data_IF_934598563208
#
_entry.id   IF_934598563208
#
_cell.length_a   1.000
_cell.length_b   1.000
_cell.length_c   1.000
_cell.angle_alpha   90.00
_cell.angle_beta   90.00
_cell.angle_gamma   90.00
#
_symmetry.space_group_name_H-M   'P 1'
#
loop_
_entity.id
_entity.type
_entity.pdbx_description
1 polymer ?
#
# COMPACT_ATOMS: atom_id res chain seq x y z
N UNK A 1 6.64 1.12 24.01
CA UNK A 1 5.50 1.59 23.23
C UNK A 1 4.14 0.75 23.20
N UNK A 2 2.93 1.06 23.62
CA UNK A 2 1.66 0.23 23.26
C UNK A 2 1.48 -0.51 22.41
N UNK A 3 1.01 -1.69 21.85
CA UNK A 3 0.97 -1.94 20.46
C UNK A 3 -0.36 -1.18 19.89
N UNK A 4 -1.03 -0.62 20.52
CA UNK A 4 -2.31 0.22 19.60
C UNK A 4 -1.54 1.47 19.21
N UNK A 5 -0.65 2.37 20.07
CA UNK A 5 0.52 3.39 19.33
C UNK A 5 1.16 2.62 18.20
N UNK A 6 1.61 1.73 18.55
CA UNK A 6 2.47 0.67 16.88
C UNK A 6 1.91 0.69 15.69
N UNK A 7 0.44 0.19 16.18
CA UNK A 7 -0.92 -0.01 15.27
C UNK A 7 -0.78 1.17 14.43
N UNK A 8 -1.12 2.46 15.16
CA UNK A 8 -1.77 3.20 14.63
C UNK A 8 0.03 4.71 13.24
N UNK A 9 0.73 3.98 14.17
CA UNK A 9 1.89 4.81 13.24
C UNK A 9 2.04 3.69 12.71
N UNK A 10 2.22 2.83 12.32
CA UNK A 10 2.32 1.85 11.23
C UNK A 10 1.66 2.02 10.25
N UNK A 11 -0.03 1.68 10.73
CA UNK A 11 -0.93 2.24 9.62
C UNK A 11 -0.66 3.70 8.71
N UNK A 12 0.21 4.49 9.39
CA UNK A 12 0.30 5.58 8.87
C UNK A 12 1.34 5.46 7.61
N UNK A 13 2.18 4.43 8.05
CA UNK A 13 3.31 4.48 7.65
C UNK A 13 3.29 3.29 6.45
N UNK A 14 2.83 2.57 6.12
CA UNK A 14 2.66 1.52 5.82
C UNK A 14 3.14 1.53 4.35
N UNK A 15 2.75 2.49 3.41
CA UNK A 15 3.01 2.83 2.43
C UNK A 15 3.96 3.65 2.13
N UNK A 16 5.06 4.42 3.38
CA UNK A 16 5.97 5.00 2.71
C UNK A 16 7.32 4.88 1.87
N UNK A 17 6.88 3.37 1.62
CA UNK A 17 7.64 3.13 1.02
C UNK A 17 7.50 3.46 -0.94
N UNK A 18 6.19 3.57 -1.10
CA UNK A 18 6.14 4.30 -2.25
C UNK A 18 6.54 5.39 -2.70
N UNK A 19 6.91 5.99 -1.95
CA UNK A 19 7.72 7.21 -2.74
C UNK A 19 8.82 6.94 -2.92
N UNK A 20 9.74 6.06 -2.25
CA UNK A 20 11.10 5.78 -2.27
C UNK A 20 11.10 5.10 -3.52
N UNK A 21 10.14 3.74 -3.52
CA UNK A 21 10.25 3.01 -5.14
C UNK A 21 9.87 4.25 -6.40
N UNK A 22 9.20 5.29 -6.29
CA UNK A 22 9.29 6.06 -7.28
C UNK A 22 10.43 7.03 -7.68
N UNK A 23 10.92 7.08 -6.73
CA UNK A 23 12.28 7.96 -6.87
C UNK A 23 13.39 7.07 -6.94
N UNK A 24 13.65 5.78 -7.29
CA UNK A 24 14.02 4.78 -7.37
C UNK A 24 13.87 3.82 -8.72
N UNK A 25 15.05 3.40 -9.34
CA UNK A 25 14.97 2.67 -10.48
C UNK A 25 14.16 1.36 -10.09
N UNK A 26 13.63 0.42 -11.43
CA UNK A 26 13.30 -0.66 -11.18
C UNK A 26 13.39 -1.54 -10.05
N UNK A 27 12.95 -2.33 -9.71
CA UNK A 27 13.41 -3.25 -8.51
C UNK A 27 14.80 -4.22 -9.07
N UNK A 28 14.69 -4.70 -10.34
CA UNK A 28 15.25 -5.51 -11.15
C UNK A 28 16.63 -4.88 -11.69
N UNK A 29 16.65 -3.32 -11.59
CA UNK A 29 17.69 -2.45 -11.89
C UNK A 29 18.22 -1.89 -10.77
N UNK A 30 17.75 -2.20 -9.25
CA UNK A 30 17.69 -1.11 -8.16
C UNK A 30 17.90 -1.62 -7.13
N UNK A 31 17.36 -2.59 -6.75
CA UNK A 31 17.38 -3.83 -5.58
C UNK A 31 18.98 -3.74 -4.98
N UNK A 32 19.72 -3.54 -6.27
CA UNK A 32 21.16 -2.75 -5.32
C UNK A 32 21.64 -2.08 -4.46
N UNK A 33 20.46 -0.61 -4.38
CA UNK A 33 20.31 0.37 -3.72
C UNK A 33 19.32 0.00 -2.24
N UNK A 34 18.94 -0.67 -2.08
CA UNK A 34 18.70 -1.55 -0.52
C UNK A 34 19.59 -2.37 -0.13
N UNK A 35 19.47 -2.22 1.43
CA UNK A 35 20.92 -3.44 1.98
C UNK A 35 20.51 -4.65 1.97
N UNK A 36 21.14 -4.80 2.24
CA UNK A 36 21.17 -6.89 1.98
C UNK A 36 20.39 -7.34 2.78
N UNK A 37 20.31 -6.71 4.23
CA UNK A 37 19.14 -6.99 5.66
C UNK A 37 17.70 -6.79 4.63
N UNK A 38 17.55 -5.83 4.04
CA UNK A 38 16.28 -5.50 3.19
C UNK A 38 15.95 -6.89 2.54
N UNK A 39 16.79 -6.77 1.06
CA UNK A 39 16.51 -7.78 0.34
C UNK A 39 16.38 -8.76 0.66
N UNK A 40 16.80 -9.28 1.91
CA UNK A 40 16.92 -11.00 2.41
C UNK A 40 14.57 -10.85 2.50
N UNK A 41 14.50 -9.73 3.05
CA UNK A 41 12.98 -9.83 3.35
C UNK A 41 12.10 -10.05 2.15
N UNK A 42 12.65 -10.51 1.32
CA UNK A 42 11.31 -10.50 -0.04
C UNK A 42 10.56 -11.76 -0.08
N UNK A 43 11.20 -12.69 0.67
CA UNK A 43 10.16 -13.97 0.77
C UNK A 43 9.31 -13.95 1.58
N UNK A 44 9.48 -12.66 2.54
CA UNK A 44 8.63 -12.63 3.65
C UNK A 44 7.89 -11.83 3.66
N UNK A 45 7.76 -10.37 2.71
CA UNK A 45 7.01 -9.13 2.59
C UNK A 45 6.50 -9.29 1.29
N UNK A 46 7.02 -10.06 0.41
CA UNK A 46 6.47 -9.98 -1.20
C UNK A 46 5.54 -11.17 -1.24
N UNK A 47 4.32 -10.85 -1.14
CA UNK A 47 3.18 -12.19 -2.29
C UNK A 47 4.00 -11.94 -3.22
N UNK A 48 3.55 -13.69 -3.53
CA UNK A 48 3.76 -14.33 -5.00
C UNK A 48 2.42 -14.06 -6.05
N UNK A 49 2.93 -13.68 -7.10
CA UNK A 49 1.14 -14.08 -8.06
C UNK A 49 1.39 -15.17 -8.32
N UNK A 50 0.36 -16.13 -9.20
CA UNK A 50 0.30 -16.89 -10.25
C UNK A 50 1.28 -17.31 -10.75
N UNK A 51 2.54 -16.46 -11.14
CA UNK A 51 3.49 -17.09 -12.24
C UNK A 51 4.58 -17.24 -11.43
N UNK A 52 4.36 -17.04 -9.72
CA UNK A 52 5.25 -17.31 -9.12
C UNK A 52 6.52 -15.78 -9.08
N UNK A 53 6.01 -14.82 -9.73
CA UNK A 53 7.28 -13.69 -9.46
C UNK A 53 6.49 -13.10 -8.11
N UNK A 54 7.18 -12.15 -7.24
CA UNK A 54 7.02 -11.16 -6.44
C UNK A 54 6.83 -10.04 -6.73
N UNK A 55 5.80 -9.20 -6.40
CA UNK A 55 4.92 -7.86 -6.05
C UNK A 55 4.83 -7.29 -5.01
N UNK A 56 4.40 -6.35 -5.09
CA UNK A 56 4.35 -5.32 -4.14
C UNK A 56 5.46 -4.70 -3.09
N UNK A 57 6.77 -4.33 -4.03
CA UNK A 57 8.09 -4.07 -3.58
C UNK A 57 8.28 -2.78 -2.94
N UNK A 58 6.90 -1.78 -2.46
CA UNK A 58 7.53 -1.09 -2.06
C UNK A 58 7.12 -1.03 -0.40
N UNK A 59 6.82 -2.16 -0.34
CA UNK A 59 7.05 -2.72 1.44
C UNK A 59 8.58 -3.38 1.53
N UNK A 60 9.72 -3.45 0.25
CA UNK A 60 10.84 -3.62 0.70
C UNK A 60 11.24 -1.98 1.01
N UNK A 61 10.79 -1.03 0.72
CA UNK A 61 11.22 0.32 0.51
C UNK A 61 10.70 0.91 2.00
N UNK A 62 10.01 0.41 2.33
CA UNK A 62 9.09 0.76 3.88
C UNK A 62 10.37 0.06 4.78
N UNK A 63 10.47 -0.63 4.57
CA UNK A 63 11.58 -1.53 5.67
C UNK A 63 12.92 -0.83 5.70
N UNK A 64 13.40 -0.32 4.33
CA UNK A 64 14.76 0.23 4.09
C UNK A 64 14.48 1.39 4.74
N UNK A 65 13.43 2.28 5.05
CA UNK A 65 13.05 3.55 5.49
C UNK A 65 13.05 3.16 6.83
N UNK A 66 12.74 2.32 7.62
CA UNK A 66 12.94 2.23 9.31
C UNK A 66 14.47 1.97 9.58
N UNK A 67 15.05 0.95 8.43
CA UNK A 67 16.34 0.79 9.08
C UNK A 67 17.45 2.15 8.69
N UNK A 68 17.19 2.58 7.60
CA UNK A 68 18.20 3.98 7.43
C UNK A 68 17.97 4.67 7.87
N UNK A 69 17.02 5.11 8.74
CA UNK A 69 16.55 6.03 9.48
C UNK A 69 16.24 6.24 11.06
N UNK A 70 16.72 4.62 11.58
CA UNK A 70 16.31 4.33 12.96
C UNK A 70 16.91 5.30 13.39
N UNK A 71 17.78 6.06 13.84
CA UNK A 71 18.67 6.70 14.14
C UNK A 71 17.82 7.89 14.77
N UNK A 72 17.27 8.73 13.75
CA UNK A 72 16.40 9.97 13.82
C UNK A 72 15.43 9.38 14.32
N UNK A 73 14.64 8.00 14.24
CA UNK A 73 13.28 7.74 15.44
C UNK A 73 13.73 8.03 17.01
N UNK A 74 12.67 8.44 17.49
CA UNK A 74 12.70 7.90 19.40
C UNK A 74 13.50 6.90 20.18
N UNK A 75 13.91 6.26 20.57
CA UNK A 75 14.71 4.92 21.04
C UNK A 75 13.19 3.47 20.73
N UNK A 76 12.32 4.20 21.24
CA UNK A 76 11.00 3.17 21.21
C UNK A 76 10.57 2.19 19.57
N UNK A 77 11.09 3.38 18.68
CA UNK A 77 11.00 3.36 17.33
C UNK A 77 11.86 2.88 16.65
N UNK A 78 13.42 2.51 17.23
CA UNK A 78 14.28 2.40 16.23
C UNK A 78 14.55 0.59 16.31
N UNK A 79 13.23 -0.07 16.96
CA UNK A 79 13.05 -1.46 16.41
C UNK A 79 13.01 -1.89 15.09
N UNK A 80 13.57 -2.94 14.16
CA UNK A 80 13.41 -2.91 12.73
C UNK A 80 13.21 -4.65 12.47
N UNK A 81 13.34 -4.86 10.97
CA UNK A 81 13.41 -5.57 10.54
C UNK A 81 14.74 -6.55 11.44
N UNK A 82 15.69 -5.87 11.72
CA UNK A 82 16.95 -6.62 11.68
C UNK A 82 17.19 -6.96 13.03
N UNK A 83 15.81 -6.15 14.18
CA UNK A 83 15.78 -6.77 15.74
C UNK A 83 15.32 -7.91 15.90
N UNK A 84 15.98 -8.98 16.34
CA UNK A 84 15.44 -10.48 16.91
C UNK A 84 14.78 -10.17 17.74
N UNK A 85 14.15 -9.42 18.26
CA UNK A 85 13.30 -9.59 19.26
C UNK A 85 12.09 -8.90 19.46
N UNK A 86 11.62 -8.78 18.26
CA UNK A 86 9.66 -8.31 18.33
C UNK A 86 9.03 -8.38 16.64
N UNK A 87 8.60 -9.27 15.89
CA UNK A 87 8.04 -9.57 14.98
C UNK A 87 6.56 -8.46 15.07
N UNK A 88 6.10 -7.47 16.22
CA UNK A 88 5.51 -6.73 16.32
C UNK A 88 5.75 -5.24 16.40
N UNK A 89 6.92 -5.29 16.07
CA UNK A 89 7.62 -3.64 16.17
C UNK A 89 7.19 -2.70 14.83
N UNK A 90 6.94 -1.47 14.84
CA UNK A 90 6.40 -0.84 14.34
C UNK A 90 6.94 -0.77 12.82
N UNK A 91 7.68 -0.63 12.78
CA UNK A 91 8.85 -0.64 10.79
C UNK A 91 7.98 -2.41 10.21
N UNK A 92 7.87 -3.75 11.20
CA UNK A 92 7.24 -4.80 10.80
C UNK A 92 5.84 -5.19 10.23
N UNK A 93 5.09 -3.96 11.47
CA UNK A 93 3.65 -3.94 11.49
C UNK A 93 3.68 -3.08 9.96
N UNK A 94 4.10 -2.14 9.75
CA UNK A 94 4.17 -1.27 8.46
C UNK A 94 4.59 -2.14 7.53
N UNK A 95 5.78 -2.99 7.40
CA UNK A 95 6.47 -3.43 6.06
C UNK A 95 5.45 -5.14 5.77
N UNK A 96 5.05 -5.39 6.79
CA UNK A 96 4.33 -6.93 6.28
C UNK A 96 2.50 -6.44 5.76
N UNK A 97 2.35 -5.35 5.46
CA UNK A 97 0.87 -5.45 5.33
C UNK A 97 0.89 -6.03 4.11
N UNK A 98 1.30 -6.33 3.10
CA UNK A 98 0.94 -7.26 1.98
C UNK A 98 1.53 -8.60 2.17
N UNK A 99 1.96 -9.35 3.34
CA UNK A 99 2.30 -10.38 3.72
C UNK A 99 1.99 -10.61 5.08
N UNK A 100 1.34 -10.79 6.13
CA UNK A 100 1.27 -10.06 7.46
C UNK A 100 1.70 -11.67 7.60
N UNK A 101 2.10 -11.86 8.35
CA UNK A 101 2.70 -12.87 9.54
C UNK A 101 2.09 -12.97 11.02
N UNK A 102 1.39 -12.89 11.63
CA UNK A 102 0.85 -12.23 12.82
C UNK A 102 -0.65 -11.09 12.67
N UNK A 103 -1.07 -11.55 13.45
CA UNK A 103 -2.66 -11.00 13.52
C UNK A 103 -2.58 -9.30 13.75
N UNK A 104 -1.70 -8.60 14.70
CA UNK A 104 -1.50 -7.50 14.72
C UNK A 104 -1.03 -6.65 13.23
N UNK A 105 -0.18 -7.27 12.45
CA UNK A 105 0.30 -7.13 11.21
C UNK A 105 -1.06 -7.09 9.97
N UNK A 106 -1.72 -8.26 10.30
CA UNK A 106 -3.44 -8.35 9.48
C UNK A 106 -4.41 -7.09 9.92
N UNK A 107 -4.25 -6.62 11.47
CA UNK A 107 -4.77 -5.59 11.24
C UNK A 107 -4.84 -3.97 10.02
N UNK A 108 -3.19 -4.41 10.21
CA UNK A 108 -2.80 -3.09 9.37
C UNK A 108 -2.98 -3.70 8.03
N UNK A 109 -2.94 -4.98 7.27
CA UNK A 109 -3.34 -4.95 6.09
C UNK A 109 -4.77 -5.10 5.77
N UNK A 110 -5.78 -5.59 6.82
CA UNK A 110 -7.03 -5.45 6.63
C UNK A 110 -7.69 -3.73 6.43
N UNK A 111 -6.97 -3.09 7.44
CA UNK A 111 -7.00 -1.70 7.27
C UNK A 111 -6.69 -0.41 5.99
N UNK A 112 -5.70 -1.02 5.49
CA UNK A 112 -5.30 -0.68 4.01
C UNK A 112 -6.26 -1.22 2.63
N UNK A 113 -6.65 -2.74 2.95
CA UNK A 113 -7.73 -3.21 1.90
C UNK A 113 -9.29 -2.56 2.12
N UNK A 114 -9.52 -2.06 3.33
CA UNK A 114 -10.91 -1.36 3.48
C UNK A 114 -10.80 0.40 3.15
N UNK A 115 -9.14 0.74 3.34
CA UNK A 115 -9.34 2.20 2.96
C UNK A 115 -9.12 2.39 1.52
N UNK A 116 -8.85 1.43 0.88
CA UNK A 116 -8.82 1.41 -1.01
C UNK A 116 -10.11 1.57 -1.77
N UNK A 117 -11.30 0.99 -1.45
CA UNK A 117 -12.40 1.50 -2.25
C UNK A 117 -12.53 0.81 -2.68
N UNK A 118 -13.94 0.38 -3.27
CA UNK A 118 -14.05 -0.30 -4.61
C UNK A 118 -13.34 -0.04 -6.02
N UNK A 119 -12.04 0.71 -6.04
CA UNK A 119 -11.46 0.87 -7.26
C UNK A 119 -11.15 -0.50 -8.49
N UNK A 120 -10.91 -1.52 -7.39
CA UNK A 120 -11.02 -2.62 -8.09
C UNK A 120 -11.45 -3.26 -8.53
N UNK A 121 -12.79 -2.56 -9.55
CA UNK A 121 -13.80 -2.54 -10.28
C UNK A 121 -12.19 -2.88 -11.72
N UNK A 122 -12.61 -3.90 -12.01
CA UNK A 122 -11.26 -4.60 -13.17
C UNK A 122 -9.91 -4.84 -12.79
N UNK A 123 -9.50 -5.82 -12.02
CA UNK A 123 -8.47 -6.31 -11.58
C UNK A 123 -7.94 -7.36 -12.46
N UNK A 124 -9.33 -7.85 -12.60
CA UNK A 124 -9.50 -9.40 -14.10
C UNK A 124 -9.19 -8.83 -15.85
N UNK A 125 -8.82 -7.52 -15.91
CA UNK A 125 -8.70 -7.25 -16.82
C UNK A 125 -7.66 -6.41 -17.35
N UNK A 126 -6.78 -6.09 -16.17
CA UNK A 126 -5.61 -5.42 -16.14
C UNK A 126 -4.11 -6.43 -17.08
N UNK A 127 -3.85 -6.23 -17.84
CA UNK A 127 -2.85 -7.20 -18.51
C UNK A 127 -1.62 -7.27 -17.54
N UNK A 128 -1.49 -8.24 -16.82
CA UNK A 128 -0.25 -7.94 -15.69
C UNK A 128 0.86 -7.49 -15.79
N UNK A 129 1.16 -7.02 -17.32
CA UNK A 129 2.77 -6.57 -17.60
C UNK A 129 3.06 -5.20 -17.25
N UNK A 130 1.39 -4.29 -17.67
CA UNK A 130 2.00 -2.48 -17.92
C UNK A 130 1.65 -2.20 -16.88
N UNK A 131 1.50 -2.59 -15.54
CA UNK A 131 1.45 -1.72 -14.29
C UNK A 131 2.16 -1.11 -13.39
N UNK A 132 3.45 -2.36 -13.51
CA UNK A 132 4.44 -1.80 -12.72
C UNK A 132 5.28 -1.38 -13.16
N UNK A 133 5.56 -0.72 -14.74
CA UNK A 133 6.15 0.47 -15.28
C UNK A 133 5.22 2.07 -15.19
N UNK A 134 3.93 1.99 -15.32
CA UNK A 134 3.03 2.86 -14.96
C UNK A 134 2.53 3.29 -13.92
N UNK A 135 2.79 2.61 -12.96
CA UNK A 135 2.18 3.52 -11.74
C UNK A 135 3.14 4.90 -11.15
N UNK A 136 4.31 4.14 -11.50
CA UNK A 136 5.53 5.26 -11.52
C UNK A 136 5.08 6.61 -11.99
N UNK A 137 4.56 6.16 -13.06
CA UNK A 137 4.53 7.63 -13.77
C UNK A 137 3.11 8.40 -13.24
N UNK A 138 2.12 7.07 -13.11
CA UNK A 138 0.75 7.84 -12.95
C UNK A 138 0.71 8.90 -11.95
N UNK A 139 0.19 10.24 -12.49
CA UNK A 139 -0.29 11.04 -11.25
C UNK A 139 -1.27 10.80 -10.92
N UNK A 140 -1.17 11.51 -9.08
CA UNK A 140 -3.07 11.41 -8.94
C UNK A 140 -4.02 12.51 -9.85
N UNK A 141 -5.08 11.48 -9.78
CA UNK A 141 -6.40 12.03 -10.66
C UNK A 141 -7.24 12.95 -9.51
N UNK A 142 -7.90 13.82 -10.57
CA UNK A 142 -8.53 14.88 -9.98
C UNK A 142 -9.80 14.18 -9.58
N UNK A 143 -10.49 14.19 -8.46
CA UNK A 143 -11.30 12.96 -7.75
C UNK A 143 -13.22 14.20 -8.67
N UNK A 144 -13.14 14.52 -8.87
CA UNK A 144 -13.82 15.51 -10.18
C UNK A 144 -13.81 14.64 -11.31
N UNK A 145 -12.77 14.20 -11.80
CA UNK A 145 -12.91 13.50 -13.15
C UNK A 145 -13.67 11.93 -13.21
N UNK A 146 -13.38 11.29 -12.02
CA UNK A 146 -14.26 10.65 -11.78
C UNK A 146 -15.71 10.66 -11.50
N UNK A 147 -16.33 11.72 -11.27
CA UNK A 147 -17.57 11.87 -11.21
C UNK A 147 -18.14 12.24 -12.77
N UNK A 148 -19.46 11.19 -12.87
CA UNK A 148 -19.58 11.48 -13.95
C UNK A 148 -21.27 12.15 -14.04
N UNK A 149 -21.51 13.12 -14.11
CA UNK A 149 -22.20 14.46 -14.20
C UNK A 149 -23.75 14.01 -15.47
N UNK A 150 -22.97 13.01 -16.17
CA UNK A 150 -24.16 12.75 -16.84
C UNK A 150 -25.48 12.51 -16.76
N UNK A 151 -26.44 12.87 -16.18
CA UNK A 151 -27.83 12.39 -15.76
C UNK A 151 -28.41 12.01 -16.96
N UNK A 152 -28.55 10.57 -17.15
CA UNK A 152 -29.22 10.19 -18.12
C UNK A 152 -31.12 10.65 -17.30
N UNK A 153 -31.69 11.49 -18.25
CA UNK A 153 -32.78 11.72 -17.73
C UNK A 153 -33.64 10.30 -17.40
N UNK A 154 -33.81 9.87 -15.80
CA UNK A 154 -34.42 8.26 -15.82
C UNK A 154 -35.77 8.20 -16.81
N UNK A 155 -35.88 7.38 -18.07
CA UNK A 155 -36.92 7.35 -18.36
C UNK A 155 -37.90 6.59 -18.02
N UNK A 156 -37.37 6.58 -16.30
CA UNK A 156 -38.49 5.97 -15.60
C UNK A 156 -39.60 6.75 -15.12
N UNK A 157 -41.38 6.20 -15.95
CA UNK A 157 -41.91 6.99 -15.36
C UNK A 157 -42.94 7.62 -13.89
N UNK A 158 -42.27 6.73 -13.38
CA UNK A 158 -42.59 7.22 -11.93
C UNK A 158 -41.79 8.63 -11.30
N UNK A 159 -41.12 9.55 -12.23
CA UNK A 159 -40.53 10.86 -11.70
C UNK A 159 -40.80 11.44 -12.86
N UNK A 160 -41.06 11.07 -14.12
CA UNK A 160 -41.80 12.09 -15.07
C UNK A 160 -43.60 12.72 -14.10
N UNK A 161 -43.62 14.03 -14.23
CA UNK A 161 -44.99 14.21 -13.56
C UNK A 161 -44.76 14.80 -12.01
N UNK A 162 -44.17 15.71 -11.90
CA UNK A 162 -45.00 16.88 -10.62
C UNK A 162 -45.00 18.06 -11.00
N UNK A 163 -45.07 18.71 -11.99
CA UNK A 163 -44.75 19.92 -12.20
C UNK A 163 -46.74 20.43 -12.28
N UNK A 164 -46.99 20.53 -10.67
CA UNK A 164 -48.18 21.64 -10.19
C UNK A 164 -48.11 21.64 -8.67
N UNK A 165 -47.51 22.88 -8.28
CA UNK A 165 -47.97 23.33 -7.58
C UNK A 165 -47.34 25.33 -7.75
N UNK A 166 -48.34 25.67 -8.23
CA UNK A 166 -48.40 27.70 -8.20
C UNK A 166 -47.27 28.52 -8.45
#
# INVERSE_FOLDING_TARGET
MSDKNKIYLAALLHDIGKFWQRASEPYEKDGDNLSENTRQLIQYICPKDVKQQFGYYHVLWTSEFFEKYKQKFPEELRATASSQRNDDNTANLAAYHHYPSTELQAIVALADHWSSGSDRLNEENMEEDTSLTNFRETPLRHIFDMINTSFKESEDPRYAEDNHYV
#
